data_IF_069823429539
#
_entry.id   IF_069823429539
#
_cell.length_a   1.000
_cell.length_b   1.000
_cell.length_c   1.000
_cell.angle_alpha   90.00
_cell.angle_beta   90.00
_cell.angle_gamma   90.00
#
_symmetry.space_group_name_H-M   'P 1'
#
loop_
_entity.id
_entity.type
_entity.pdbx_description
1 polymer ?
#
# COMPACT_ATOMS: atom_id res chain seq x y z
N UNK A 1 -43.68 35.97 -49.60
CA UNK A 1 -43.25 37.02 -48.67
C UNK A 1 -42.35 36.72 -47.35
N UNK A 2 -41.22 36.15 -47.30
CA UNK A 2 -39.76 36.90 -47.15
C UNK A 2 -40.21 36.91 -45.06
N UNK A 3 -39.46 36.31 -44.81
CA UNK A 3 -37.73 36.62 -44.54
C UNK A 3 -37.34 36.06 -43.44
N UNK A 4 -35.82 35.56 -43.65
CA UNK A 4 -34.80 35.89 -42.90
C UNK A 4 -34.52 35.39 -41.31
N UNK A 5 -33.76 34.21 -41.48
CA UNK A 5 -32.40 34.14 -41.18
C UNK A 5 -31.95 34.87 -39.98
N UNK A 6 -31.55 34.22 -38.46
CA UNK A 6 -30.22 34.57 -38.44
C UNK A 6 -29.69 33.31 -37.46
N UNK A 7 -27.81 33.11 -38.37
CA UNK A 7 -27.01 32.50 -37.63
C UNK A 7 -26.64 33.02 -36.41
N UNK A 8 -26.27 31.95 -35.10
CA UNK A 8 -25.52 32.36 -34.28
C UNK A 8 -24.64 31.28 -33.57
N UNK A 9 -23.59 30.58 -33.92
CA UNK A 9 -22.61 30.18 -34.19
C UNK A 9 -21.94 30.51 -32.27
N UNK A 10 -22.40 29.31 -31.93
CA UNK A 10 -21.50 29.20 -30.41
C UNK A 10 -20.60 28.31 -30.25
N UNK A 11 -18.86 28.33 -30.61
CA UNK A 11 -18.40 27.31 -30.41
C UNK A 11 -17.76 27.62 -29.37
N UNK A 12 -18.09 26.55 -28.19
CA UNK A 12 -17.22 26.50 -26.81
C UNK A 12 -16.32 25.21 -26.42
N UNK A 13 -15.22 25.07 -26.50
CA UNK A 13 -13.78 24.56 -26.16
C UNK A 13 -14.34 23.38 -25.44
N UNK A 14 -14.24 22.17 -25.89
CA UNK A 14 -13.70 21.04 -25.43
C UNK A 14 -12.10 20.84 -25.05
N UNK A 15 -12.13 21.36 -24.17
CA UNK A 15 -10.37 21.45 -23.76
C UNK A 15 -9.83 20.86 -22.46
N UNK A 16 -11.13 20.17 -21.51
CA UNK A 16 -10.84 19.73 -20.40
C UNK A 16 -10.63 18.15 -20.58
N UNK A 17 -11.32 17.32 -20.96
CA UNK A 17 -11.56 16.46 -21.20
C UNK A 17 -10.22 15.39 -21.87
N UNK A 18 -9.64 15.97 -22.59
CA UNK A 18 -8.14 15.24 -22.96
C UNK A 18 -7.04 15.20 -22.42
N UNK A 19 -7.07 16.02 -21.36
CA UNK A 19 -5.63 16.07 -20.19
C UNK A 19 -6.40 15.27 -19.27
N UNK A 20 -7.82 14.56 -18.85
CA UNK A 20 -8.06 13.66 -18.00
C UNK A 20 -7.81 12.24 -18.39
N UNK A 21 -7.92 12.45 -19.96
CA UNK A 21 -8.10 11.08 -20.25
C UNK A 21 -6.51 10.33 -20.36
N UNK A 22 -5.76 11.23 -21.00
CA UNK A 22 -4.19 11.11 -21.32
C UNK A 22 -3.38 11.22 -19.31
N UNK A 23 -3.56 11.35 -18.48
CA UNK A 23 -3.20 11.66 -17.57
C UNK A 23 -4.00 9.86 -16.96
N UNK A 24 -5.07 9.69 -16.90
CA UNK A 24 -5.41 8.37 -16.60
C UNK A 24 -4.77 7.13 -17.76
N UNK A 25 -4.61 7.67 -18.35
CA UNK A 25 -3.97 6.47 -19.56
C UNK A 25 -2.09 6.18 -19.49
N UNK A 26 -1.56 7.53 -18.81
CA UNK A 26 -0.36 7.35 -18.27
C UNK A 26 -0.06 6.76 -17.00
N UNK A 27 -1.09 7.15 -16.22
CA UNK A 27 -0.71 6.40 -14.63
C UNK A 27 -1.29 4.75 -14.77
N UNK A 28 -1.63 4.38 -15.59
CA UNK A 28 -2.47 2.71 -16.02
C UNK A 28 -1.26 2.07 -16.65
N UNK A 29 -0.17 2.84 -17.35
CA UNK A 29 0.96 2.12 -17.98
C UNK A 29 2.10 2.25 -16.89
N UNK A 30 2.63 3.29 -16.48
CA UNK A 30 3.69 3.44 -15.78
C UNK A 30 3.10 2.11 -14.12
N UNK A 31 2.29 1.86 -13.68
CA UNK A 31 1.79 0.99 -12.72
C UNK A 31 2.15 -0.47 -13.39
N UNK A 32 1.33 -0.84 -14.48
CA UNK A 32 1.79 -2.33 -15.54
C UNK A 32 3.73 -2.40 -15.25
N UNK A 33 4.03 -1.53 -15.54
CA UNK A 33 5.90 -0.89 -16.11
C UNK A 33 6.55 -1.81 -14.65
N UNK A 34 6.03 -1.09 -13.41
CA UNK A 34 6.18 -0.69 -11.99
C UNK A 34 6.14 -2.56 -11.43
N UNK A 35 5.26 -2.73 -11.65
CA UNK A 35 4.40 -4.41 -11.81
C UNK A 35 5.24 -5.41 -12.27
N UNK A 36 5.56 -5.12 -13.35
CA UNK A 36 6.51 -6.24 -13.98
C UNK A 36 8.08 -6.17 -14.00
N UNK A 37 8.49 -5.19 -13.88
CA UNK A 37 9.48 -4.77 -12.97
C UNK A 37 9.96 -5.61 -11.62
N UNK A 38 9.05 -5.16 -10.82
CA UNK A 38 8.65 -5.32 -9.01
C UNK A 38 8.51 -6.68 -9.01
N UNK A 39 7.87 -7.47 -9.76
CA UNK A 39 7.10 -8.85 -9.54
C UNK A 39 7.86 -10.11 -9.20
N UNK A 40 9.25 -9.82 -9.81
CA UNK A 40 10.18 -10.68 -10.06
C UNK A 40 11.15 -10.99 -8.63
N UNK A 41 11.58 -9.62 -8.52
CA UNK A 41 12.01 -9.35 -7.65
C UNK A 41 11.19 -9.74 -6.25
N UNK A 42 10.29 -9.34 -6.19
CA UNK A 42 9.19 -9.68 -4.68
C UNK A 42 9.71 -11.61 -4.70
N UNK A 43 9.21 -11.91 -5.55
CA UNK A 43 9.02 -13.38 -6.13
C UNK A 43 10.46 -14.32 -5.41
N UNK A 44 11.97 -13.39 -5.40
CA UNK A 44 12.58 -13.96 -5.11
C UNK A 44 12.55 -13.52 -3.51
N UNK A 45 12.57 -12.22 -3.00
CA UNK A 45 12.34 -11.69 -1.29
C UNK A 45 11.87 -13.33 -1.10
N UNK A 46 10.40 -13.31 -1.68
CA UNK A 46 9.70 -14.58 -1.33
C UNK A 46 10.26 -16.19 -0.76
N UNK A 47 10.72 -16.69 -1.88
CA UNK A 47 11.47 -17.72 -1.72
C UNK A 47 12.71 -17.48 -0.76
N UNK A 48 13.30 -16.53 -0.21
CA UNK A 48 14.19 -16.55 0.58
C UNK A 48 13.70 -16.31 2.36
N UNK A 49 12.89 -15.37 2.25
CA UNK A 49 11.67 -15.76 3.37
C UNK A 49 11.22 -17.50 3.68
N UNK A 50 10.50 -17.48 2.77
CA UNK A 50 10.08 -19.28 2.90
C UNK A 50 11.25 -19.92 3.43
N UNK A 51 12.34 -20.01 2.67
CA UNK A 51 13.86 -20.90 2.93
C UNK A 51 13.59 -20.76 5.09
N UNK A 52 13.70 -19.16 5.29
CA UNK A 52 13.83 -19.19 6.75
C UNK A 52 12.49 -19.47 7.87
N UNK A 53 11.50 -19.83 7.26
CA UNK A 53 10.21 -20.58 8.09
C UNK A 53 10.28 -21.55 8.08
N UNK A 54 9.74 -21.92 9.20
CA UNK A 54 9.57 -23.33 10.31
C UNK A 54 8.72 -23.98 9.10
N UNK A 55 7.60 -23.76 8.76
CA UNK A 55 6.92 -24.40 7.57
C UNK A 55 7.13 -24.02 6.03
N UNK A 56 8.13 -24.61 5.16
CA UNK A 56 8.20 -24.11 3.94
C UNK A 56 7.09 -24.28 2.75
N UNK A 57 6.20 -25.36 3.15
CA UNK A 57 5.29 -25.70 2.44
C UNK A 57 3.81 -24.42 2.40
N UNK A 58 3.58 -23.93 3.76
CA UNK A 58 2.88 -23.12 4.11
C UNK A 58 3.17 -21.13 3.74
N UNK A 59 4.27 -21.47 4.14
CA UNK A 59 4.68 -19.75 3.14
C UNK A 59 5.74 -19.39 4.55
N UNK A 60 5.57 -18.25 4.78
CA UNK A 60 6.54 -16.93 5.23
C UNK A 60 5.76 -16.93 6.92
N UNK A 61 6.64 -17.34 8.13
CA UNK A 61 5.92 -17.48 9.07
C UNK A 61 5.95 -15.77 9.42
N UNK A 62 5.50 -15.97 11.06
CA UNK A 62 5.28 -14.28 11.37
C UNK A 62 7.11 -13.74 11.81
N UNK A 63 7.43 -14.73 12.40
CA UNK A 63 8.70 -14.51 12.77
C UNK A 63 9.89 -13.76 11.79
N UNK A 64 9.82 -14.97 10.55
CA UNK A 64 10.78 -14.39 9.58
C UNK A 64 10.33 -13.16 8.73
N UNK A 65 8.73 -12.90 8.74
CA UNK A 65 8.43 -11.68 8.27
C UNK A 65 8.54 -10.74 9.04
N UNK A 66 8.23 -10.50 10.11
CA UNK A 66 8.99 -9.59 11.01
C UNK A 66 10.61 -9.48 11.28
N UNK A 67 11.48 -10.09 11.10
CA UNK A 67 12.90 -10.02 10.86
C UNK A 67 13.05 -9.74 9.43
N UNK A 68 12.53 -9.22 8.52
CA UNK A 68 12.57 -8.68 7.28
C UNK A 68 12.03 -7.52 7.83
N UNK A 69 11.01 -6.92 7.66
CA UNK A 69 10.41 -5.97 8.28
C UNK A 69 11.44 -4.91 8.73
N UNK A 70 11.43 -5.50 9.99
CA UNK A 70 12.60 -4.30 10.82
C UNK A 70 10.96 -3.57 11.98
N UNK A 71 10.17 -3.69 11.52
CA UNK A 71 9.13 -2.66 12.14
C UNK A 71 9.31 -3.25 13.95
N UNK A 72 9.00 -2.01 14.62
CA UNK A 72 8.52 -1.99 15.75
C UNK A 72 7.16 -3.16 16.37
N UNK A 73 7.31 -3.62 16.79
CA UNK A 73 6.60 -5.15 17.79
C UNK A 73 5.35 -4.75 17.26
N UNK A 74 4.60 -4.12 17.39
CA UNK A 74 2.43 -4.20 17.43
C UNK A 74 2.58 -3.62 16.04
N UNK A 75 3.63 -2.58 14.83
CA UNK A 75 3.22 -2.03 14.04
C UNK A 75 3.43 -3.75 13.03
N UNK A 76 4.78 -4.03 13.14
CA UNK A 76 4.87 -5.37 12.74
C UNK A 76 3.82 -6.53 12.49
N UNK A 77 3.56 -6.53 13.99
CA UNK A 77 2.07 -7.59 13.93
C UNK A 77 1.25 -6.98 12.69
N UNK A 78 0.40 -5.78 13.27
CA UNK A 78 -0.24 -5.41 12.37
C UNK A 78 -0.05 -5.46 10.57
N UNK A 79 0.67 -4.81 10.18
CA UNK A 79 1.53 -5.29 8.89
C UNK A 79 1.20 -6.71 8.67
N UNK A 80 1.45 -8.18 9.33
CA UNK A 80 1.41 -9.10 9.07
C UNK A 80 0.17 -9.61 9.06
N UNK A 81 -0.78 -9.13 9.94
CA UNK A 81 -2.39 -8.97 9.78
C UNK A 81 -2.91 -9.03 8.72
N UNK A 82 -2.50 -7.74 8.09
CA UNK A 82 -3.09 -7.09 6.87
C UNK A 82 -2.98 -7.81 5.61
N UNK A 83 -1.47 -8.58 5.65
CA UNK A 83 -0.99 -9.46 4.74
C UNK A 83 -1.61 -10.82 4.80
N UNK A 84 -2.05 -11.38 5.94
CA UNK A 84 -2.26 -12.84 6.41
C UNK A 84 -3.75 -12.93 6.08
N UNK A 85 -4.11 -12.98 4.92
CA UNK A 85 -5.89 -12.42 4.63
C UNK A 85 -6.52 -14.03 5.57
N UNK A 86 -6.34 -15.09 4.74
CA UNK A 86 -7.32 -16.63 5.82
C UNK A 86 -6.67 -16.49 7.11
N UNK A 87 -6.04 -15.48 7.83
CA UNK A 87 -5.38 -16.12 8.88
C UNK A 87 -5.13 -17.40 9.34
N UNK A 88 -4.27 -18.14 8.78
CA UNK A 88 -3.78 -19.05 9.10
C UNK A 88 -2.04 -19.30 9.77
N UNK A 89 -2.02 -17.57 9.90
CA UNK A 89 -0.39 -17.98 10.20
C UNK A 89 0.81 -17.95 9.38
N UNK A 90 0.65 -18.23 8.50
CA UNK A 90 1.67 -17.69 7.21
C UNK A 90 1.39 -17.16 6.24
N UNK A 91 2.01 -16.52 5.45
CA UNK A 91 2.13 -15.53 4.52
C UNK A 91 2.57 -16.54 3.02
N UNK A 92 0.91 -17.12 2.37
CA UNK A 92 1.10 -17.48 0.93
C UNK A 92 1.96 -16.85 0.03
N UNK A 93 2.42 -17.62 -1.03
CA UNK A 93 2.86 -16.61 -2.22
C UNK A 93 2.08 -15.39 -2.80
N UNK A 94 0.96 -16.00 -2.64
CA UNK A 94 -0.43 -14.59 -3.08
C UNK A 94 -0.64 -13.25 -2.45
N UNK A 95 -0.68 -13.74 -1.25
CA UNK A 95 -0.80 -12.89 0.00
C UNK A 95 0.72 -12.22 0.12
N UNK A 96 1.55 -12.45 0.10
CA UNK A 96 2.69 -11.76 0.26
C UNK A 96 3.04 -10.58 -0.98
N UNK A 97 3.10 -11.38 -2.39
CA UNK A 97 3.08 -10.69 -3.56
C UNK A 97 2.02 -9.76 -3.68
N UNK A 98 1.34 -9.92 -3.41
CA UNK A 98 -0.47 -8.86 -3.37
C UNK A 98 -0.24 -7.90 -2.58
N UNK A 99 0.51 -8.07 -1.19
CA UNK A 99 0.27 -7.13 -0.18
C UNK A 99 1.22 -6.28 -0.44
N UNK A 100 2.61 -6.76 -0.94
CA UNK A 100 3.88 -6.02 -1.65
C UNK A 100 3.10 -4.88 -2.98
N UNK A 101 2.26 -6.02 -3.77
CA UNK A 101 2.16 -4.79 -5.03
C UNK A 101 0.97 -3.91 -4.60
N UNK A 102 -0.21 -3.79 -3.28
CA UNK A 102 -0.91 -2.77 -2.79
C UNK A 102 0.41 -1.93 -2.41
N UNK A 103 1.22 -1.92 -1.73
CA UNK A 103 2.49 -0.93 -0.96
C UNK A 103 2.62 0.04 -2.39
N UNK A 104 3.85 -0.91 -3.42
CA UNK A 104 4.45 -0.29 -4.30
C UNK A 104 3.73 0.13 -5.57
N UNK A 105 2.57 -0.81 -6.01
CA UNK A 105 2.44 -0.58 -7.19
C UNK A 105 0.86 -0.36 -7.70
N UNK A 106 -0.26 -0.51 -6.24
CA UNK A 106 -1.29 0.20 -6.39
C UNK A 106 -1.25 2.17 -6.87
N UNK A 107 -2.62 2.23 -6.65
CA UNK A 107 -2.58 3.94 -7.09
C UNK A 107 -3.33 4.49 -5.61
N UNK A 108 -3.15 6.15 -5.02
CA UNK A 108 -3.05 6.22 -4.36
C UNK A 108 -4.09 6.30 -3.45
N UNK A 109 -5.62 5.78 -3.80
CA UNK A 109 -6.84 5.52 -3.03
C UNK A 109 -6.23 4.27 -2.38
N UNK A 110 -5.87 3.07 -3.31
CA UNK A 110 -5.46 1.90 -2.76
C UNK A 110 -4.40 1.75 -1.72
N UNK A 111 -3.51 2.37 -1.66
CA UNK A 111 -2.43 2.73 -0.48
C UNK A 111 -2.88 3.16 0.94
N UNK A 112 -3.64 4.52 0.57
CA UNK A 112 -4.68 5.36 0.84
C UNK A 112 -5.31 4.11 2.32
N UNK A 113 -5.93 3.41 1.67
CA UNK A 113 -6.90 2.07 2.14
C UNK A 113 -5.83 1.18 2.64
N UNK A 114 -4.80 0.84 2.50
CA UNK A 114 -3.76 0.02 3.03
C UNK A 114 -3.60 0.58 4.78
N UNK A 115 -2.90 1.93 4.31
CA UNK A 115 -2.44 2.52 5.44
C UNK A 115 -3.39 2.38 6.34
N UNK A 116 -4.70 2.84 6.35
CA UNK A 116 -5.84 2.88 7.20
C UNK A 116 -6.01 1.14 7.69
N UNK A 117 -6.15 0.23 6.52
CA UNK A 117 -5.98 -1.18 7.45
C UNK A 117 -5.44 -1.40 8.23
N UNK A 118 -4.01 -0.67 8.66
CA UNK A 118 -2.49 -0.90 9.42
C UNK A 118 -3.58 -0.31 11.03
N UNK A 119 -3.53 1.06 10.50
CA UNK A 119 -3.72 2.04 11.93
C UNK A 119 -5.30 1.68 12.47
N UNK A 120 -6.05 0.91 11.84
CA UNK A 120 -7.96 0.48 12.25
C UNK A 120 -7.45 -0.75 13.43
N UNK A 121 -6.96 -0.71 14.55
CA UNK A 121 -6.81 -1.50 15.26
C UNK A 121 -7.74 -2.76 15.99
N UNK A 122 -9.11 -2.00 15.95
CA UNK A 122 -10.36 -2.92 15.98
C UNK A 122 -11.03 -2.88 15.17
N UNK A 123 -11.09 -3.36 14.54
CA UNK A 123 -11.21 -3.07 12.34
C UNK A 123 -12.62 -2.16 13.08
N UNK A 124 -13.46 -1.13 13.65
CA UNK A 124 -14.71 -0.58 13.51
C UNK A 124 -14.72 0.22 12.03
N UNK A 125 -14.15 0.87 11.44
CA UNK A 125 -13.59 1.40 10.25
C UNK A 125 -13.34 2.83 10.64
N UNK A 126 -13.20 3.03 12.01
CA UNK A 126 -13.12 4.62 12.06
C UNK A 126 -11.31 4.60 12.89
N UNK A 127 -10.20 5.43 12.81
CA UNK A 127 -9.25 5.81 13.12
C UNK A 127 -9.90 6.58 14.21
N UNK A 128 -9.52 6.54 15.34
CA UNK A 128 -9.54 6.76 16.97
C UNK A 128 -8.70 7.10 17.40
N UNK A 129 -9.03 8.12 18.77
CA UNK A 129 -7.12 8.40 19.41
C UNK A 129 -7.11 7.35 20.19
N UNK A 130 -8.01 6.19 20.06
CA UNK A 130 -7.24 4.58 21.29
C UNK A 130 -6.33 4.21 20.28
N UNK A 131 -6.81 4.60 18.93
CA UNK A 131 -5.92 3.68 17.76
C UNK A 131 -4.51 4.30 17.70
N UNK A 132 -4.39 5.63 17.58
CA UNK A 132 -3.17 6.71 16.94
C UNK A 132 -2.27 6.50 18.79
N UNK A 133 -3.22 6.62 20.18
CA UNK A 133 -2.41 6.13 21.27
C UNK A 133 -1.37 4.77 21.62
N UNK A 134 -2.20 3.99 20.70
CA UNK A 134 -1.71 2.38 20.71
C UNK A 134 -1.02 2.46 19.83
N UNK A 135 -0.50 3.09 18.75
CA UNK A 135 0.63 3.07 17.90
C UNK A 135 1.47 3.61 18.61
N UNK A 136 1.33 4.85 18.77
CA UNK A 136 2.39 5.65 19.33
C UNK A 136 3.38 5.21 20.78
N UNK A 137 2.03 4.71 21.98
CA UNK A 137 2.61 4.16 22.64
C UNK A 137 3.55 2.58 22.52
N UNK A 138 3.74 1.68 21.26
CA UNK A 138 3.51 1.21 21.35
C UNK A 138 5.41 1.31 19.89
N UNK A 139 5.58 2.59 19.79
CA UNK A 139 7.07 2.75 19.30
C UNK A 139 7.94 2.98 20.20
N UNK A 140 9.13 2.47 19.75
CA UNK A 140 10.82 2.45 20.82
C UNK A 140 10.80 4.52 20.67
N UNK A 141 10.80 4.78 21.83
CA UNK A 141 11.64 5.81 22.22
C UNK A 141 13.29 5.77 21.98
N UNK A 142 13.12 6.38 20.71
CA UNK A 142 14.72 6.66 20.58
C UNK A 142 15.24 8.17 21.69
N UNK A 143 15.71 7.47 22.41
CA UNK A 143 16.48 8.34 23.27
C UNK A 143 17.67 8.53 22.89
N UNK A 144 17.54 9.78 21.81
CA UNK A 144 18.85 10.99 21.40
C UNK A 144 19.40 11.39 22.78
N UNK A 145 20.37 10.56 23.47
CA UNK A 145 21.55 10.52 23.95
C UNK A 145 22.38 11.56 23.54
N UNK A 146 21.87 13.03 23.62
CA UNK A 146 22.64 14.49 23.43
C UNK A 146 24.04 14.44 24.65
N UNK A 147 25.10 13.40 23.49
CA UNK A 147 26.52 13.82 24.57
C UNK A 147 26.43 15.53 24.86
N UNK A 148 26.31 15.81 25.97
CA UNK A 148 26.70 17.37 26.00
C UNK A 148 28.38 16.79 25.98
N UNK A 149 28.73 17.52 24.93
CA UNK A 149 30.23 18.23 24.99
C UNK A 149 30.72 19.18 25.74
N UNK A 150 31.64 19.06 26.53
CA UNK A 150 31.96 19.53 27.29
C UNK A 150 33.59 20.09 26.87
#
# INVERSE_FOLDING_TARGET
MQAAQSESSGASASGTDDMQSLAFSESTQTDDFKMKVCLPYFKDIFKDLCSRSDNKSKGINKVSFMDYCQLPGLLGERLFAVFDVDNDGYLSSKEFLTGLLRIYCSQFDQKMKFVFDIYDFDKDQMITKTDITTIITCMPVVRTTQAADR
#
